data_IF_335544027828
#
_entry.id   IF_335544027828
#
_cell.length_a   1.000
_cell.length_b   1.000
_cell.length_c   1.000
_cell.angle_alpha   90.00
_cell.angle_beta   90.00
_cell.angle_gamma   90.00
#
_symmetry.space_group_name_H-M   'P 1'
#
loop_
_entity.id
_entity.type
_entity.pdbx_description
1 polymer ?
#
# COMPACT_ATOMS: atom_id res chain seq x y z
N UNK A 1 -32.42 -14.46 14.22
CA UNK A 1 -32.33 -14.29 12.57
C UNK A 1 -32.03 -15.12 11.55
N UNK A 2 -32.25 -15.30 10.87
CA UNK A 2 -31.88 -16.96 9.47
C UNK A 2 -30.40 -16.46 9.67
N UNK A 3 -29.11 -17.27 9.79
CA UNK A 3 -27.81 -17.53 9.60
C UNK A 3 -27.34 -16.93 8.29
N UNK A 4 -26.34 -16.10 8.29
CA UNK A 4 -26.16 -15.43 6.54
C UNK A 4 -24.94 -17.00 6.98
N UNK A 5 -24.57 -17.15 5.70
CA UNK A 5 -23.50 -17.97 5.53
C UNK A 5 -22.51 -17.38 4.00
N UNK A 6 -21.38 -17.42 4.06
CA UNK A 6 -20.15 -17.10 3.00
C UNK A 6 -19.49 -17.80 2.74
N UNK A 7 -18.89 -17.96 1.35
CA UNK A 7 -18.33 -19.11 1.18
C UNK A 7 -16.36 -18.17 1.54
N UNK A 8 -16.35 -17.41 1.98
CA UNK A 8 -15.38 -17.00 2.40
C UNK A 8 -15.43 -15.33 3.09
N UNK A 9 -15.28 -14.69 4.33
CA UNK A 9 -15.70 -13.63 4.90
C UNK A 9 -14.15 -12.69 4.63
N UNK A 10 -14.19 -11.57 4.04
CA UNK A 10 -13.27 -10.66 3.99
C UNK A 10 -13.35 -9.54 5.00
N UNK A 11 -12.40 -9.75 5.62
CA UNK A 11 -12.59 -8.28 6.68
C UNK A 11 -12.20 -7.15 6.77
N UNK A 12 -12.67 -5.72 6.35
CA UNK A 12 -11.86 -4.74 5.52
C UNK A 12 -12.63 -4.44 3.90
N UNK A 13 -12.80 -3.69 3.28
CA UNK A 13 -13.06 -3.17 2.11
C UNK A 13 -12.18 -2.16 1.83
N UNK A 14 -10.89 -2.14 2.40
CA UNK A 14 -9.39 -1.29 1.10
C UNK A 14 -9.60 -1.89 0.15
N UNK A 15 -8.14 -1.32 -0.44
CA UNK A 15 -7.68 -1.98 -2.05
C UNK A 15 -7.59 -3.22 -1.90
N UNK A 16 -6.93 -3.98 -0.70
CA UNK A 16 -6.41 -5.30 -0.39
C UNK A 16 -7.72 -6.25 -0.16
N UNK A 17 -8.26 -5.83 0.30
CA UNK A 17 -9.95 -6.50 0.60
C UNK A 17 -10.36 -6.59 -0.66
N UNK A 18 -10.54 -5.47 -1.38
CA UNK A 18 -11.62 -5.37 -2.41
C UNK A 18 -10.75 -6.39 -3.69
N UNK A 19 -9.28 -6.37 -3.52
CA UNK A 19 -8.74 -7.05 -4.48
C UNK A 19 -8.69 -8.47 -4.56
N UNK A 20 -8.91 -8.83 -3.39
CA UNK A 20 -9.24 -10.73 -2.83
C UNK A 20 -10.60 -11.22 -3.56
N UNK A 21 -11.27 -9.98 -2.91
CA UNK A 21 -13.23 -10.47 -3.24
C UNK A 21 -13.47 -10.64 -4.67
N UNK A 22 -12.43 -9.02 -5.65
CA UNK A 22 -12.68 -9.56 -7.28
C UNK A 22 -12.19 -10.72 -7.39
N UNK A 23 -10.66 -11.34 -6.74
CA UNK A 23 -9.97 -12.24 -7.47
C UNK A 23 -11.23 -13.87 -7.20
N UNK A 24 -11.41 -13.44 -6.00
CA UNK A 24 -12.14 -14.80 -5.18
C UNK A 24 -13.38 -15.19 -6.14
N UNK A 25 -14.21 -14.09 -6.64
CA UNK A 25 -15.24 -14.15 -7.72
C UNK A 25 -15.17 -14.62 -8.96
N UNK A 26 -14.05 -14.50 -9.23
CA UNK A 26 -13.04 -14.89 -10.96
C UNK A 26 -12.53 -16.56 -10.73
N UNK A 27 -12.46 -17.29 -9.46
CA UNK A 27 -12.82 -18.68 -9.05
C UNK A 27 -13.82 -19.21 -8.70
N UNK A 28 -15.11 -18.74 -8.51
CA UNK A 28 -16.37 -19.12 -8.37
C UNK A 28 -16.74 -19.15 -6.82
N UNK A 29 -15.63 -18.77 -5.71
CA UNK A 29 -15.83 -17.63 -4.44
C UNK A 29 -17.12 -16.79 -4.52
N UNK A 30 -17.96 -16.83 -4.12
CA UNK A 30 -18.94 -15.94 -2.66
C UNK A 30 -18.32 -15.44 -2.07
N UNK A 31 -17.53 -14.22 -1.71
CA UNK A 31 -17.19 -13.88 -0.85
C UNK A 31 -18.17 -12.96 0.14
N UNK A 32 -18.19 -12.47 1.48
CA UNK A 32 -18.93 -11.86 2.05
C UNK A 32 -17.82 -10.78 2.58
N UNK A 33 -17.73 -9.45 1.87
CA UNK A 33 -16.85 -8.50 2.07
C UNK A 33 -17.45 -7.41 3.56
N UNK A 34 -17.36 -7.30 5.13
CA UNK A 34 -17.55 -7.11 6.10
C UNK A 34 -16.09 -5.21 6.18
N UNK A 35 -17.09 -4.34 6.24
CA UNK A 35 -16.10 -3.25 6.50
C UNK A 35 -17.10 -2.01 7.72
N UNK A 36 -16.30 -1.80 8.48
CA UNK A 36 -17.27 -1.10 9.83
C UNK A 36 -17.53 0.19 9.62
N UNK A 37 -16.74 1.16 8.07
CA UNK A 37 -16.96 1.86 7.36
C UNK A 37 -17.36 2.15 6.47
N UNK A 38 -16.84 3.11 5.54
CA UNK A 38 -17.52 3.32 4.07
C UNK A 38 -15.95 2.56 3.32
N UNK A 39 -16.34 2.21 2.35
CA UNK A 39 -15.09 1.34 1.32
C UNK A 39 -13.84 2.42 1.72
N UNK A 40 -12.78 2.01 1.19
CA UNK A 40 -11.21 2.74 1.30
C UNK A 40 -11.29 3.91 2.76
N UNK A 41 -12.16 4.04 3.90
CA UNK A 41 -11.95 4.76 4.85
C UNK A 41 -10.59 4.51 5.61
N UNK A 42 -9.69 3.46 5.06
CA UNK A 42 -8.79 3.56 6.22
C UNK A 42 -7.89 3.72 5.51
N UNK A 43 -6.50 3.19 5.00
CA UNK A 43 -5.20 3.63 4.51
C UNK A 43 -5.29 4.19 3.07
N UNK A 44 -6.42 3.33 2.17
CA UNK A 44 -6.28 3.26 0.92
C UNK A 44 -7.19 4.43 0.52
N UNK A 45 -7.87 5.14 1.29
CA UNK A 45 -8.19 6.32 0.73
C UNK A 45 -7.54 8.04 1.80
N UNK A 46 -6.72 7.14 1.92
CA UNK A 46 -5.42 8.49 2.87
C UNK A 46 -3.87 8.18 2.86
N UNK A 47 -3.55 7.99 1.63
CA UNK A 47 -2.52 8.19 0.67
C UNK A 47 -2.04 8.51 -0.65
N UNK A 48 -1.68 8.23 -1.17
CA UNK A 48 -0.90 9.01 -2.09
C UNK A 48 -1.45 7.18 -3.09
N UNK A 49 -1.15 7.86 -4.57
CA UNK A 49 -1.48 6.79 -6.08
C UNK A 49 0.03 6.36 -6.43
N UNK A 50 0.86 5.91 -5.87
CA UNK A 50 2.05 5.33 -6.16
C UNK A 50 2.39 4.12 -6.32
N UNK A 51 2.15 3.88 -7.40
CA UNK A 51 2.77 2.20 -7.91
C UNK A 51 4.12 2.54 -8.34
N UNK A 52 5.09 2.62 -7.02
CA UNK A 52 6.16 3.35 -7.10
C UNK A 52 7.64 1.71 -6.89
N UNK A 53 7.93 1.28 -8.08
CA UNK A 53 8.94 0.23 -7.55
C UNK A 53 10.28 0.19 -7.36
N UNK A 54 11.01 1.40 -7.42
CA UNK A 54 12.44 2.11 -7.20
C UNK A 54 12.18 1.92 -5.22
N UNK A 55 11.34 2.29 -4.82
CA UNK A 55 11.16 2.37 -3.52
C UNK A 55 11.35 0.61 -2.74
N UNK A 56 11.21 -0.34 -3.21
CA UNK A 56 11.31 -1.98 -2.96
C UNK A 56 12.89 -2.58 -2.14
N UNK A 57 12.92 -2.86 -1.25
CA UNK A 57 13.74 -3.44 -1.18
C UNK A 57 14.15 -4.62 -2.26
N UNK A 58 15.64 -4.86 -2.66
CA UNK A 58 15.91 -5.97 -3.59
C UNK A 58 15.23 -6.97 -3.20
N UNK A 59 15.34 -8.32 -4.37
CA UNK A 59 15.00 -9.71 -3.56
C UNK A 59 13.11 -9.84 -4.04
N UNK A 60 12.93 -10.31 -2.95
CA UNK A 60 11.07 -10.77 -2.55
C UNK A 60 10.43 -9.98 -2.56
N UNK A 61 10.77 -8.41 -1.68
CA UNK A 61 9.39 -7.54 -2.23
C UNK A 61 9.82 -6.94 -3.24
N UNK A 62 10.73 -6.69 -4.29
CA UNK A 62 10.77 -6.21 -5.67
C UNK A 62 9.99 -7.28 -6.17
N UNK A 63 10.29 -8.73 -6.36
CA UNK A 63 10.09 -8.77 -7.11
C UNK A 63 8.26 -9.28 -6.80
N UNK A 64 7.81 -9.68 -5.53
CA UNK A 64 5.95 -9.56 -6.05
C UNK A 64 5.82 -7.86 -6.29
N UNK A 65 6.47 -6.90 -6.11
CA UNK A 65 5.96 -5.62 -6.76
C UNK A 65 5.90 -5.49 -8.28
N UNK A 66 6.67 -6.28 -8.87
CA UNK A 66 6.90 -6.52 -10.08
C UNK A 66 6.01 -7.39 -10.91
N UNK A 67 5.89 -8.30 -10.07
CA UNK A 67 4.65 -9.31 -10.49
C UNK A 67 3.07 -8.25 -10.41
N UNK A 68 3.21 -7.24 -9.36
CA UNK A 68 1.56 -6.55 -9.00
C UNK A 68 1.95 -5.74 -10.00
N UNK A 69 2.92 -4.99 -10.24
CA UNK A 69 2.73 -3.95 -11.55
C UNK A 69 2.61 -4.64 -13.08
N UNK A 70 3.15 -6.06 -13.88
CA UNK A 70 2.79 -6.40 -14.69
C UNK A 70 1.27 -6.16 -14.75
N UNK A 71 0.42 -6.80 -13.67
CA UNK A 71 -0.93 -7.37 -13.55
C UNK A 71 -2.30 -5.78 -13.97
N UNK A 72 -1.20 -4.26 -14.00
CA UNK A 72 -1.90 -3.26 -14.03
C UNK A 72 -2.41 -2.37 -15.35
N UNK A 73 -1.40 -3.36 -16.18
CA UNK A 73 -1.90 -2.77 -17.36
C UNK A 73 -3.30 -3.50 -18.39
N UNK A 74 -3.29 -5.21 -17.63
CA UNK A 74 -4.71 -5.65 -17.61
C UNK A 74 -5.55 -5.17 -17.11
N UNK A 75 -5.68 -4.90 -15.68
CA UNK A 75 -6.68 -4.09 -14.39
C UNK A 75 -7.09 -2.97 -15.21
N UNK A 76 -6.16 -1.82 -16.19
CA UNK A 76 -6.56 -0.51 -16.69
C UNK A 76 -8.22 -1.05 -17.64
N UNK A 77 -7.89 -2.31 -18.59
CA UNK A 77 -8.62 -2.22 -19.34
C UNK A 77 -9.90 -3.37 -18.88
N UNK A 78 -9.21 -3.94 -17.57
CA UNK A 78 -11.18 -4.84 -16.95
C UNK A 78 -11.69 -3.86 -16.34
N UNK A 79 -10.93 -3.09 -15.50
CA UNK A 79 -11.80 -2.42 -14.55
C UNK A 79 -11.85 -0.45 -14.88
N UNK A 80 -11.66 -0.48 -16.30
CA UNK A 80 -11.82 0.91 -16.88
C UNK A 80 -11.03 1.83 -16.50
N UNK A 81 -11.38 3.35 -17.46
CA UNK A 81 -10.84 3.98 -17.10
C UNK A 81 -10.82 4.79 -15.73
N UNK A 82 -11.68 4.70 -14.90
CA UNK A 82 -11.79 5.50 -13.65
C UNK A 82 -10.39 5.12 -12.63
N UNK A 83 -9.63 3.97 -12.94
CA UNK A 83 -9.03 4.04 -11.94
C UNK A 83 -7.60 5.02 -12.18
N UNK A 84 -7.70 5.24 -12.96
CA UNK A 84 -6.75 7.07 -13.68
C UNK A 84 -5.26 6.19 -13.63
N UNK A 85 -5.16 4.81 -13.67
CA UNK A 85 -3.44 4.03 -13.98
C UNK A 85 -2.67 5.04 -14.88
N UNK A 86 -1.81 5.59 -14.71
CA UNK A 86 -0.51 6.42 -15.58
C UNK A 86 0.88 5.78 -15.05
N UNK A 87 0.82 5.00 -16.61
CA UNK A 87 2.93 4.36 -16.27
C UNK A 87 3.33 6.29 -16.82
N UNK A 88 3.45 7.00 -15.76
CA UNK A 88 4.28 7.95 -16.28
C UNK A 88 5.43 7.60 -15.76
N UNK A 89 6.50 6.92 -15.40
CA UNK A 89 7.73 6.78 -14.85
C UNK A 89 7.56 7.34 -13.34
N UNK A 90 8.83 7.12 -12.78
CA UNK A 90 9.28 7.66 -11.75
C UNK A 90 10.92 8.01 -11.41
N UNK A 91 11.01 9.01 -10.64
CA UNK A 91 12.01 9.24 -10.48
C UNK A 91 12.48 9.19 -8.69
N UNK A 92 13.27 8.85 -8.06
CA UNK A 92 14.03 8.92 -7.05
C UNK A 92 14.85 9.75 -6.77
N UNK A 93 14.77 11.45 -6.35
CA UNK A 93 15.81 12.54 -6.13
C UNK A 93 16.85 12.44 -5.14
N UNK A 94 18.05 12.49 -5.36
CA UNK A 94 18.99 12.76 -4.97
C UNK A 94 19.80 14.06 -4.41
N UNK A 95 19.63 14.32 -3.32
CA UNK A 95 20.34 15.81 -2.66
C UNK A 95 21.86 16.23 -2.49
N UNK A 96 22.07 14.47 -1.67
CA UNK A 96 24.09 14.19 -1.38
C UNK A 96 24.35 13.76 -1.74
N UNK A 97 26.00 13.84 -1.61
CA UNK A 97 26.97 12.54 -1.88
C UNK A 97 26.96 11.34 -1.17
N UNK A 98 26.46 11.17 0.23
CA UNK A 98 26.18 10.19 0.84
C UNK A 98 24.73 9.81 0.64
N UNK A 99 23.38 10.27 -0.31
CA UNK A 99 22.43 9.38 -0.86
C UNK A 99 22.88 8.89 -2.45
N UNK A 100 23.70 9.90 -3.08
CA UNK A 100 24.25 8.66 -4.46
C UNK A 100 24.59 7.66 -4.33
N UNK A 101 25.86 7.67 -3.07
CA UNK A 101 26.87 6.61 -2.72
C UNK A 101 25.51 5.65 -2.62
N UNK A 102 24.77 5.87 -1.61
CA UNK A 102 23.65 4.59 -1.36
C UNK A 102 23.15 4.22 -2.86
N UNK A 103 22.73 5.20 -3.24
CA UNK A 103 21.42 4.87 -4.21
C UNK A 103 22.24 4.01 -5.44
N UNK A 104 23.55 4.32 -6.11
CA UNK A 104 24.68 3.80 -6.94
C UNK A 104 24.25 2.06 -6.43
N UNK A 105 24.81 1.33 -5.12
CA UNK A 105 24.66 0.30 -4.87
C UNK A 105 23.41 -0.15 -5.01
N UNK A 106 22.33 0.47 -4.59
CA UNK A 106 20.60 -0.23 -4.62
C UNK A 106 20.29 -0.32 -6.00
N UNK A 107 20.89 0.90 -7.03
CA UNK A 107 20.06 0.37 -8.57
C UNK A 107 20.95 -0.92 -9.39
N UNK A 108 22.39 -1.15 -8.55
CA UNK A 108 22.48 -2.20 -8.81
C UNK A 108 21.88 -3.47 -8.65
N UNK A 109 21.60 -3.33 -7.34
CA UNK A 109 20.96 -4.74 -6.50
C UNK A 109 19.42 -4.70 -7.47
N UNK A 110 19.00 -3.37 -7.56
CA UNK A 110 17.17 -3.32 -8.07
C UNK A 110 17.24 -3.89 -9.76
N UNK A 111 18.96 -3.61 -10.23
CA UNK A 111 18.55 -3.96 -12.20
C UNK A 111 18.75 -5.66 -12.07
N UNK A 112 19.52 -5.92 -10.41
CA UNK A 112 19.79 -7.53 -10.62
C UNK A 112 18.64 -8.11 -10.27
N UNK A 113 17.75 -7.97 -9.99
CA UNK A 113 16.48 -8.12 -9.08
C UNK A 113 15.24 -8.43 -10.71
N UNK A 114 15.32 -7.17 -12.05
CA UNK A 114 14.93 -7.48 -13.08
C UNK A 114 14.12 -6.04 -12.57
N UNK A 115 14.18 -5.04 -12.06
CA UNK A 115 14.15 -3.66 -12.25
C UNK A 115 14.69 -2.55 -13.40
N UNK A 116 14.04 -2.49 -14.49
CA UNK A 116 14.37 -1.48 -15.41
C UNK A 116 14.68 -0.23 -14.41
N UNK A 117 16.42 0.38 -14.47
CA UNK A 117 16.22 1.51 -13.41
C UNK A 117 17.18 1.87 -13.81
N UNK A 118 17.39 3.46 -14.49
CA UNK A 118 18.89 4.34 -14.42
C UNK A 118 19.06 5.08 -13.69
N UNK A 119 20.48 6.02 -13.50
CA UNK A 119 20.88 6.43 -12.71
C UNK A 119 21.09 7.98 -13.56
N UNK A 120 20.89 8.70 -12.92
CA UNK A 120 20.77 10.43 -13.83
C UNK A 120 21.83 11.38 -13.26
N UNK A 121 22.29 12.20 -13.71
CA UNK A 121 22.91 13.29 -13.70
C UNK A 121 22.00 14.12 -13.19
N UNK A 122 22.35 15.58 -12.67
CA UNK A 122 21.65 16.49 -12.27
C UNK A 122 20.87 17.41 -13.56
N UNK A 123 22.05 17.08 -14.13
CA UNK A 123 21.30 17.79 -15.81
C UNK A 123 19.99 17.08 -16.12
N UNK A 124 20.56 15.76 -16.44
CA UNK A 124 19.62 14.88 -16.91
C UNK A 124 18.31 15.02 -16.26
N UNK A 125 18.47 15.10 -14.97
CA UNK A 125 16.81 14.60 -13.75
C UNK A 125 16.09 16.61 -14.26
N UNK A 126 16.79 17.65 -14.64
CA UNK A 126 16.16 18.53 -14.58
C UNK A 126 15.61 18.73 -16.24
N UNK A 127 16.57 18.42 -16.95
CA UNK A 127 16.02 18.06 -18.44
C UNK A 127 14.36 17.39 -18.49
N UNK A 128 14.18 16.31 -17.93
CA UNK A 128 13.21 15.40 -17.57
C UNK A 128 12.11 15.91 -16.60
N UNK A 129 12.70 17.02 -15.62
CA UNK A 129 11.71 17.35 -14.69
C UNK A 129 12.06 18.65 -14.12
N UNK A 130 11.72 20.01 -15.56
CA UNK A 130 12.13 20.98 -15.47
C UNK A 130 12.00 22.07 -14.36
N UNK A 131 10.95 21.77 -13.29
CA UNK A 131 10.66 22.55 -11.73
C UNK A 131 11.90 21.80 -10.88
N UNK A 132 12.51 21.13 -11.35
CA UNK A 132 13.96 20.26 -9.81
C UNK A 132 14.78 21.34 -9.90
N UNK A 133 15.09 21.61 -8.45
CA UNK A 133 16.34 22.81 -8.60
C UNK A 133 17.59 22.29 -8.54
N UNK A 134 18.63 23.39 -8.42
CA UNK A 134 20.29 22.77 -8.90
C UNK A 134 20.61 21.82 -7.17
N UNK A 135 19.68 22.06 -6.20
CA UNK A 135 19.84 20.44 -4.89
C UNK A 135 19.73 19.18 -5.50
N UNK A 136 18.99 19.15 -6.83
CA UNK A 136 18.99 17.74 -7.59
C UNK A 136 20.24 17.31 -7.68
N UNK A 137 21.13 16.61 -7.68
CA UNK A 137 22.69 16.46 -7.58
C UNK A 137 22.50 15.41 -8.69
N UNK A 138 21.67 14.07 -8.73
CA UNK A 138 21.45 13.31 -9.39
C UNK A 138 19.94 12.42 -9.13
N UNK A 139 19.45 11.79 -9.63
CA UNK A 139 18.26 11.31 -9.57
C UNK A 139 18.15 9.52 -10.26
N UNK A 140 17.18 8.43 -10.00
CA UNK A 140 17.28 7.20 -10.67
C UNK A 140 15.72 7.74 -11.43
N UNK A 141 15.70 6.95 -12.15
CA UNK A 141 14.31 7.05 -13.44
C UNK A 141 13.95 5.29 -13.39
N UNK A 142 12.89 5.05 -13.39
CA UNK A 142 12.26 3.77 -13.40
C UNK A 142 10.78 4.16 -14.69
N UNK A 143 10.83 3.60 -16.08
CA UNK A 143 9.76 3.66 -16.92
C UNK A 143 8.74 2.87 -16.33
N UNK A 144 8.44 1.82 -15.14
CA UNK A 144 8.18 0.86 -14.44
C UNK A 144 7.39 1.69 -13.56
N UNK A 145 7.71 2.55 -12.80
CA UNK A 145 7.04 3.34 -12.16
C UNK A 145 5.89 3.92 -12.84
N UNK A 146 4.26 3.97 -11.64
CA UNK A 146 3.22 4.23 -12.59
C UNK A 146 2.60 5.00 -11.08
N UNK A 147 1.65 5.75 -11.32
CA UNK A 147 0.18 6.24 -10.49
C UNK A 147 -1.28 5.69 -10.76
N UNK A 148 -1.71 5.70 -9.67
CA UNK A 148 -3.16 4.98 -9.93
C UNK A 148 -4.06 6.32 -8.92
N UNK A 149 -5.66 5.97 -9.08
CA UNK A 149 -5.86 6.52 -8.24
C UNK A 149 -6.82 5.66 -6.98
N UNK A 150 -6.32 6.25 -5.85
CA UNK A 150 -6.38 4.83 -4.90
C UNK A 150 -8.27 4.35 -4.68
N UNK A 151 -9.39 5.78 -4.39
CA UNK A 151 -10.31 5.55 -4.53
C UNK A 151 -10.99 4.66 -6.12
N UNK A 152 -10.29 5.30 -6.84
CA UNK A 152 -10.94 4.68 -8.27
C UNK A 152 -10.49 3.01 -8.41
N UNK A 153 -9.51 3.17 -7.90
CA UNK A 153 -8.61 1.31 -7.86
C UNK A 153 -10.12 0.66 -7.26
N UNK A 154 -10.18 0.99 -5.72
CA UNK A 154 -10.72 0.36 -4.52
C UNK A 154 -12.40 -0.02 -4.98
N UNK A 155 -12.68 0.90 -5.51
CA UNK A 155 -14.05 1.14 -5.50
C UNK A 155 -14.53 -0.17 -7.35
N UNK A 156 -13.36 0.23 -8.07
CA UNK A 156 -13.55 -0.70 -9.39
C UNK A 156 -13.34 -2.31 -9.14
N UNK A 157 -12.49 -2.58 -8.18
CA UNK A 157 -11.96 -3.71 -7.70
C UNK A 157 -13.46 -3.95 -6.97
N UNK A 158 -14.28 -3.24 -6.41
CA UNK A 158 -15.56 -3.22 -5.51
C UNK A 158 -16.38 -3.86 -5.92
N UNK A 159 -16.70 -2.88 -7.20
CA UNK A 159 -17.94 -3.11 -8.47
C UNK A 159 -17.32 -4.59 -9.12
N UNK A 160 -16.44 -4.79 -9.45
CA UNK A 160 -16.40 -6.35 -10.25
C UNK A 160 -16.94 -7.52 -9.63
N UNK A 161 -16.54 -7.37 -7.86
CA UNK A 161 -16.32 -8.15 -7.09
C UNK A 161 -18.05 -8.71 -7.50
N UNK A 162 -18.69 -7.59 -6.75
CA UNK A 162 -19.98 -7.46 -6.77
C UNK A 162 -21.07 -7.57 -8.11
N UNK A 163 -20.06 -7.57 -9.45
CA UNK A 163 -20.56 -8.13 -10.77
C UNK A 163 -20.38 -9.60 -10.51
N UNK A 164 -19.59 -10.29 -10.09
CA UNK A 164 -19.03 -11.93 -9.83
C UNK A 164 -19.96 -12.17 -8.37
N UNK A 165 -20.76 -11.28 -8.15
CA UNK A 165 -21.31 -12.45 -6.61
C UNK A 165 -20.94 -12.10 -5.20
N UNK A 166 -19.63 -11.28 -4.99
CA UNK A 166 -19.47 -10.86 -4.00
C UNK A 166 -20.76 -9.90 -3.10
N UNK A 167 -20.82 -10.40 -2.03
CA UNK A 167 -21.78 -9.35 -1.26
C UNK A 167 -20.84 -8.46 -0.45
N UNK A 168 -20.91 -6.84 0.08
CA UNK A 168 -19.73 -6.13 0.65
C UNK A 168 -21.17 -4.88 1.81
N UNK A 169 -20.55 -5.14 2.84
CA UNK A 169 -21.71 -4.88 3.73
C UNK A 169 -20.94 -3.73 5.00
N UNK A 170 -21.39 -2.54 4.52
CA UNK A 170 -20.41 -1.02 4.80
C UNK A 170 -21.28 -0.60 6.35
N UNK A 171 -20.86 0.18 7.13
CA UNK A 171 -20.92 0.21 8.26
C UNK A 171 -21.68 -0.90 9.67
N UNK A 172 -20.91 -2.19 9.24
CA UNK A 172 -20.98 -3.18 10.01
C UNK A 172 -20.09 -4.19 10.18
N UNK A 173 -19.47 -3.38 11.36
CA UNK A 173 -18.15 -3.66 12.07
C UNK A 173 -18.32 -5.24 12.52
N UNK A 174 -17.00 -6.38 12.62
CA UNK A 174 -16.96 -7.66 12.91
C UNK A 174 -16.32 -7.20 14.44
N UNK A 175 -17.14 -7.96 15.13
CA UNK A 175 -17.06 -7.86 16.22
C UNK A 175 -15.96 -9.18 17.03
N UNK A 176 -15.93 -10.13 16.31
CA UNK A 176 -15.34 -10.97 16.59
C UNK A 176 -14.96 -12.48 15.30
N UNK A 177 -14.58 -13.59 16.18
CA UNK A 177 -14.23 -14.94 15.09
C UNK A 177 -14.41 -15.71 16.06
N UNK A 178 -15.31 -17.02 15.79
CA UNK A 178 -15.83 -18.12 16.47
C UNK A 178 -14.67 -19.16 15.91
N UNK A 179 -13.99 -19.33 16.59
CA UNK A 179 -13.00 -20.69 16.49
C UNK A 179 -13.72 -22.01 17.14
N UNK A 180 -13.80 -22.99 16.35
CA UNK A 180 -13.82 -24.85 17.52
C UNK A 180 -12.71 -24.93 17.17
N UNK A 181 -12.09 -25.59 18.33
CA UNK A 181 -10.92 -26.71 17.81
C UNK A 181 -9.63 -26.45 16.74
N UNK A 182 -9.52 -24.98 16.78
CA UNK A 182 -8.68 -24.78 15.67
C UNK A 182 -9.67 -24.69 14.47
N UNK A 183 -10.40 -24.33 14.29
CA UNK A 183 -11.11 -23.79 13.27
C UNK A 183 -11.87 -22.95 13.10
N UNK A 184 -11.85 -21.86 12.14
CA UNK A 184 -12.78 -20.42 12.04
C UNK A 184 -13.94 -21.51 11.16
N UNK A 185 -15.36 -21.18 12.39
CA UNK A 185 -16.68 -21.53 11.95
C UNK A 185 -17.63 -20.39 11.75
N UNK A 186 -17.12 -18.73 12.03
CA UNK A 186 -17.94 -17.54 12.07
C UNK A 186 -17.40 -16.67 12.80
N UNK A 187 -17.51 -15.30 11.23
CA UNK A 187 -17.24 -14.16 11.66
C UNK A 187 -18.84 -13.40 12.77
N UNK A 188 -18.50 -12.96 13.88
CA UNK A 188 -19.42 -12.03 14.56
C UNK A 188 -19.70 -10.90 14.28
N UNK A 189 -21.07 -10.21 13.78
CA UNK A 189 -20.99 -9.16 14.05
C UNK A 189 -22.16 -7.86 14.51
N UNK A 190 -22.00 -7.01 15.05
CA UNK A 190 -22.40 -6.20 16.01
C UNK A 190 -24.79 -6.75 16.04
N UNK A 191 -25.08 -7.06 15.03
CA UNK A 191 -26.40 -7.56 14.74
C UNK A 191 -26.76 -9.08 14.07
N UNK A 192 -25.63 -9.81 14.37
CA UNK A 192 -25.36 -11.38 14.35
C UNK A 192 -24.32 -12.06 13.54
N UNK A 193 -24.62 -13.53 13.04
CA UNK A 193 -23.24 -13.92 12.37
C UNK A 193 -23.37 -14.11 11.25
N UNK A 194 -22.10 -14.59 10.67
CA UNK A 194 -22.20 -15.28 9.13
C UNK A 194 -20.89 -16.50 9.30
N UNK A 195 -21.87 -17.73 9.33
CA UNK A 195 -20.75 -18.73 8.82
C UNK A 195 -19.87 -18.99 8.08
N UNK A 196 -19.34 -19.34 8.34
CA UNK A 196 -18.14 -19.23 7.15
C UNK A 196 -17.08 -20.15 7.48
N UNK A 197 -16.37 -20.83 6.56
CA UNK A 197 -14.83 -21.81 6.94
C UNK A 197 -13.59 -21.08 6.20
N UNK A 198 -13.74 -19.98 6.41
CA UNK A 198 -12.20 -18.80 6.00
C UNK A 198 -13.03 -17.56 6.00
N UNK A 199 -11.66 -17.19 7.01
CA UNK A 199 -11.50 -15.55 7.12
C UNK A 199 -10.78 -15.12 6.29
N UNK A 200 -10.59 -14.03 6.09
CA UNK A 200 -9.46 -13.01 5.92
C UNK A 200 -8.61 -11.91 6.26
N UNK A 201 -8.22 -11.65 7.15
CA UNK A 201 -7.68 -10.52 7.79
C UNK A 201 -7.53 -9.30 7.05
N UNK A 202 -7.97 -8.78 6.11
CA UNK A 202 -7.87 -7.59 5.27
C UNK A 202 -7.94 -6.26 6.05
N UNK A 203 -7.98 -6.16 7.36
CA UNK A 203 -8.33 -4.94 8.18
C UNK A 203 -7.04 -3.59 8.37
N UNK A 204 -5.77 -3.71 7.54
CA UNK A 204 -5.11 -2.76 7.34
C UNK A 204 -4.31 -2.83 8.76
N UNK A 205 -4.57 -1.35 9.21
CA UNK A 205 -3.61 -0.90 10.55
C UNK A 205 -4.51 -1.37 11.99
N UNK A 206 -5.86 -1.75 11.57
CA UNK A 206 -6.23 -2.97 12.90
C UNK A 206 -6.02 -4.68 12.89
N UNK A 207 -5.50 -4.80 11.67
CA UNK A 207 -5.22 -6.14 11.55
C UNK A 207 -4.84 -6.97 12.88
N UNK A 208 -4.15 -6.34 13.49
CA UNK A 208 -3.62 -6.75 15.39
C UNK A 208 -4.95 -7.08 16.32
N UNK A 209 -6.06 -6.02 15.97
CA UNK A 209 -6.95 -6.27 16.56
C UNK A 209 -7.71 -7.37 16.42
N UNK A 210 -7.63 -7.77 14.77
CA UNK A 210 -8.69 -9.22 14.53
C UNK A 210 -8.24 -10.55 14.49
N UNK A 211 -6.47 -10.18 14.70
CA UNK A 211 -6.03 -11.13 15.37
C UNK A 211 -6.02 -11.95 16.87
N UNK A 212 -6.10 -10.71 17.18
CA UNK A 212 -6.69 -11.35 19.34
C UNK A 212 -7.60 -12.18 19.13
N UNK A 213 -8.09 -11.73 18.00
CA UNK A 213 -10.09 -12.85 18.19
C UNK A 213 -9.65 -13.44 18.00
N UNK A 214 -8.61 -14.44 17.47
CA UNK A 214 -8.15 -15.75 17.21
C UNK A 214 -6.98 -16.37 17.89
N UNK A 215 -6.87 -15.26 19.24
CA UNK A 215 -5.10 -15.76 20.10
C UNK A 215 -4.14 -15.74 19.29
N UNK A 216 -3.85 -14.75 18.25
CA UNK A 216 -2.78 -14.38 17.57
C UNK A 216 -2.55 -13.14 17.81
N UNK A 217 -0.85 -12.89 17.95
CA UNK A 217 -0.12 -11.53 18.46
C UNK A 217 0.82 -11.35 16.78
N UNK A 218 -0.03 -10.75 16.08
CA UNK A 218 0.41 -10.24 15.08
C UNK A 218 0.79 -8.57 15.22
N UNK A 219 2.27 -8.68 14.41
CA UNK A 219 3.46 -7.27 14.66
C UNK A 219 2.75 -6.38 14.06
N UNK A 220 1.96 -5.83 13.36
CA UNK A 220 0.98 -4.80 12.76
C UNK A 220 0.83 -3.36 13.88
N UNK A 221 1.76 -2.34 13.39
CA UNK A 221 1.52 -0.95 14.29
C UNK A 221 1.05 -0.37 13.00
N UNK A 222 0.00 0.60 13.62
CA UNK A 222 -0.03 1.49 13.22
C UNK A 222 0.70 2.92 13.05
N UNK A 223 1.08 3.56 11.86
CA UNK A 223 2.01 4.56 11.40
C UNK A 223 0.99 5.26 10.88
N UNK A 224 1.53 6.73 11.28
CA UNK A 224 0.36 7.77 11.02
C UNK A 224 1.52 8.30 9.42
N UNK A 225 1.01 8.64 8.52
CA UNK A 225 1.39 9.65 7.45
C UNK A 225 0.72 11.23 7.16
N UNK A 226 1.08 12.69 6.88
CA UNK A 226 0.57 13.53 6.57
C UNK A 226 0.70 13.53 5.18
N UNK A 227 -0.28 14.21 4.61
CA UNK A 227 -0.34 14.64 3.58
C UNK A 227 -1.19 15.86 2.91
N UNK A 228 -0.17 16.79 2.41
CA UNK A 228 -0.88 17.71 1.79
C UNK A 228 -1.29 17.67 0.43
N UNK A 229 -2.36 18.73 -0.22
CA UNK A 229 -2.96 18.95 -1.23
C UNK A 229 -3.05 20.09 -1.94
N UNK A 230 -2.51 20.68 -2.73
CA UNK A 230 -2.65 21.66 -3.01
C UNK A 230 -3.91 22.42 -3.83
N UNK A 231 -3.72 23.18 -4.34
CA UNK A 231 -4.81 23.83 -5.37
C UNK A 231 -4.34 23.36 -6.63
N UNK A 232 -5.42 22.54 -7.95
CA UNK A 232 -5.27 22.54 -9.22
C UNK A 232 -4.53 23.40 -9.61
N UNK A 233 -3.23 22.92 -10.38
CA UNK A 233 -2.21 23.66 -11.25
C UNK A 233 -2.03 22.99 -12.86
N UNK A 234 -1.88 23.74 -13.74
CA UNK A 234 -1.57 22.69 -15.13
C UNK A 234 -0.43 22.17 -14.55
N UNK A 235 -0.23 21.07 -16.00
CA UNK A 235 1.36 20.12 -15.47
C UNK A 235 2.17 20.56 -15.15
N UNK A 236 2.88 20.78 -13.64
CA UNK A 236 3.67 21.09 -12.91
C UNK A 236 4.98 19.86 -13.31
N UNK A 237 4.59 18.80 -12.78
CA UNK A 237 5.44 17.46 -12.54
C UNK A 237 4.65 16.58 -13.34
N UNK A 238 5.50 15.69 -14.19
CA UNK A 238 6.02 14.59 -15.53
C UNK A 238 6.03 13.25 -14.41
N UNK A 239 6.62 13.17 -13.62
CA UNK A 239 6.78 11.67 -13.15
C UNK A 239 6.18 12.00 -11.70
N UNK A 240 6.66 10.75 -11.39
CA UNK A 240 6.22 10.36 -9.90
C UNK A 240 7.06 10.47 -9.04
N UNK A 241 7.59 11.43 -7.80
CA UNK A 241 8.70 11.67 -7.32
C UNK A 241 8.55 11.40 -5.89
N UNK A 242 10.13 10.40 -5.64
CA UNK A 242 10.27 10.29 -4.31
C UNK A 242 11.80 11.08 -3.72
N UNK A 243 12.18 11.43 -2.80
CA UNK A 243 13.32 11.57 -2.01
C UNK A 243 14.03 9.98 -1.97
N UNK A 244 15.32 10.08 -2.41
CA UNK A 244 16.41 8.96 -2.43
C UNK A 244 16.55 8.82 -0.77
N UNK A 245 16.26 9.56 -0.21
CA UNK A 245 15.95 9.55 1.45
C UNK A 245 15.09 8.60 2.32
N UNK A 246 14.29 7.76 1.18
CA UNK A 246 13.73 7.45 1.52
C UNK A 246 13.96 5.86 1.34
N UNK A 247 15.10 5.57 0.44
CA UNK A 247 15.85 4.58 0.00
C UNK A 247 16.81 4.26 0.89
N UNK A 248 17.55 5.64 0.97
CA UNK A 248 19.03 5.23 1.88
C UNK A 248 18.96 5.27 3.44
N UNK A 249 17.45 5.45 3.91
CA UNK A 249 17.34 5.46 5.41
C UNK A 249 16.94 4.16 5.86
N UNK A 250 16.43 2.66 4.89
CA UNK A 250 16.59 1.54 4.68
C UNK A 250 18.18 0.96 4.60
N UNK A 251 19.10 1.22 4.59
CA UNK A 251 20.47 0.89 4.77
C UNK A 251 20.82 1.65 5.51
N UNK A 252 21.07 2.63 6.11
CA UNK A 252 21.83 3.72 7.03
C UNK A 252 20.74 4.22 8.05
N UNK A 253 21.57 4.10 9.21
CA UNK A 253 20.71 4.54 10.04
C UNK A 253 20.72 6.05 10.59
N UNK A 254 21.96 6.41 10.16
CA UNK A 254 22.07 8.23 10.13
C UNK A 254 21.62 8.94 8.94
N UNK A 255 21.13 8.25 8.19
CA UNK A 255 20.55 8.83 6.93
C UNK A 255 18.92 9.24 7.45
N UNK A 256 19.00 7.96 8.18
CA UNK A 256 16.99 7.56 8.22
C UNK A 256 16.89 8.94 9.96
N UNK A 257 17.75 8.71 10.52
CA UNK A 257 18.13 9.87 11.47
C UNK A 257 17.69 11.84 10.84
N UNK A 258 18.66 11.46 9.95
CA UNK A 258 18.46 12.85 9.29
C UNK A 258 17.09 14.19 8.60
N UNK A 259 16.25 12.67 8.90
CA UNK A 259 14.55 13.71 8.68
C UNK A 259 14.10 13.15 7.75
N UNK A 260 13.10 13.55 7.07
CA UNK A 260 12.12 13.13 6.40
C UNK A 260 11.80 12.85 5.21
N UNK A 261 12.26 12.09 4.33
CA UNK A 261 11.80 11.89 2.40
C UNK A 261 10.49 12.39 2.08
N UNK A 262 10.64 12.60 0.96
CA UNK A 262 8.87 13.50 0.65
C UNK A 262 8.76 12.46 -0.56
N UNK A 263 7.33 12.35 -0.99
CA UNK A 263 6.93 11.64 -2.24
C UNK A 263 5.77 13.00 -2.59
N UNK A 264 5.63 13.01 -4.25
CA UNK A 264 5.10 13.91 -4.63
C UNK A 264 4.68 13.38 -5.96
N UNK A 265 3.48 13.41 -6.58
CA UNK A 265 2.28 13.19 -7.43
C UNK A 265 1.39 14.51 -8.06
N UNK A 266 1.52 14.43 -9.49
CA UNK A 266 0.32 15.44 -9.76
C UNK A 266 -0.97 14.62 -10.22
N UNK A 267 -2.02 14.93 -9.90
CA UNK A 267 -3.11 13.73 -10.31
C UNK A 267 -4.15 14.43 -11.38
N UNK A 268 -4.42 13.88 -12.30
CA UNK A 268 -5.35 14.17 -13.30
C UNK A 268 -6.12 15.41 -13.29
N UNK A 269 -6.75 16.19 -11.95
CA UNK A 269 -7.21 17.33 -11.67
C UNK A 269 -6.31 18.15 -11.34
N UNK A 270 -5.25 18.34 -11.54
CA UNK A 270 -3.92 19.14 -11.42
C UNK A 270 -3.68 19.41 -9.74
N UNK A 271 -4.10 18.97 -9.12
CA UNK A 271 -3.55 18.92 -7.46
C UNK A 271 -2.62 17.92 -7.10
N UNK A 272 -1.77 18.81 -6.60
CA UNK A 272 -0.52 17.89 -6.00
C UNK A 272 -0.99 17.18 -4.67
N UNK A 273 -0.51 15.91 -4.74
CA UNK A 273 0.13 15.16 -2.99
C UNK A 273 0.91 15.21 -2.76
N UNK A 274 1.18 15.62 -1.82
CA UNK A 274 2.86 15.86 -0.86
C UNK A 274 2.94 15.18 0.37
N UNK A 275 3.63 14.17 0.35
CA UNK A 275 3.84 13.27 1.48
C UNK A 275 5.15 13.22 1.71
N UNK A 276 5.36 12.31 3.50
CA UNK A 276 4.77 12.53 4.08
C UNK A 276 5.35 12.09 5.52
N UNK A 277 4.89 12.35 6.33
CA UNK A 277 5.36 12.07 8.06
C UNK A 277 5.50 10.73 7.86
N UNK A 278 6.07 10.29 8.96
CA UNK A 278 6.05 8.67 9.37
C UNK A 278 5.84 8.65 11.02
N UNK A 279 4.83 8.65 11.46
CA UNK A 279 4.70 8.80 13.24
C UNK A 279 4.35 7.72 14.02
N UNK A 280 4.59 7.48 15.30
CA UNK A 280 3.67 6.22 15.91
C UNK A 280 2.95 6.80 16.80
N UNK A 281 1.86 7.51 16.31
CA UNK A 281 1.21 7.91 17.65
C UNK A 281 -0.36 7.03 17.58
N UNK A 282 -0.49 5.58 17.77
CA UNK A 282 -1.45 4.97 17.78
C UNK A 282 -2.69 5.15 16.82
N UNK A 283 -3.43 4.99 16.95
CA UNK A 283 -4.78 5.85 16.17
C UNK A 283 -5.02 6.60 15.46
N UNK A 284 -4.05 7.66 16.37
CA UNK A 284 -4.52 9.48 15.96
C UNK A 284 -4.19 9.37 14.32
N UNK A 285 -5.19 10.06 13.97
CA UNK A 285 -5.16 10.65 12.18
C UNK A 285 -5.22 11.90 12.20
N UNK A 286 -5.30 12.84 12.74
CA UNK A 286 -5.34 14.12 12.84
C UNK A 286 -3.83 14.96 12.55
N UNK A 287 -4.29 15.70 11.20
CA UNK A 287 -3.19 16.35 10.90
C UNK A 287 -2.71 17.26 11.82
N UNK A 288 -1.20 17.49 12.30
CA UNK A 288 -0.69 18.91 13.04
C UNK A 288 0.03 19.58 11.97
N UNK A 289 -0.22 20.94 12.73
CA UNK A 289 1.02 22.04 12.25
C UNK A 289 2.04 21.97 11.77
N UNK A 290 2.91 20.94 12.97
CA UNK A 290 4.10 20.53 12.52
C UNK A 290 4.50 19.81 11.87
N UNK A 291 4.00 18.65 11.24
CA UNK A 291 3.90 17.43 10.23
C UNK A 291 3.67 18.34 8.65
N UNK A 292 2.56 19.47 8.78
CA UNK A 292 2.53 20.40 7.13
C UNK A 292 3.30 21.00 7.34
N UNK A 293 4.08 21.88 8.57
CA UNK A 293 5.38 22.67 8.18
C UNK A 293 6.28 21.74 7.92
N UNK A 294 6.71 21.15 7.70
CA UNK A 294 7.88 20.08 7.93
C UNK A 294 7.93 19.13 6.90
N UNK A 295 6.83 19.18 6.14
CA UNK A 295 6.39 18.41 4.49
C UNK A 295 6.55 19.64 3.80
N UNK A 296 5.78 21.05 3.68
CA UNK A 296 5.93 21.95 3.10
C UNK A 296 7.76 22.63 2.76
N UNK A 297 8.33 22.48 3.88
CA UNK A 297 9.72 23.05 4.37
C UNK A 297 10.60 21.92 3.46
N UNK A 298 10.65 21.07 3.57
CA UNK A 298 10.90 19.78 2.78
C UNK A 298 11.29 19.72 0.90
N UNK A 299 9.98 20.21 0.81
CA UNK A 299 9.65 19.89 -0.62
C UNK A 299 10.05 21.28 -1.58
N UNK A 300 10.04 22.56 -0.86
CA UNK A 300 10.08 23.53 -1.61
C UNK A 300 11.45 23.96 -2.10
N UNK A 301 12.31 23.57 -1.39
CA UNK A 301 13.50 23.80 -1.89
C UNK A 301 14.03 22.69 -3.22
N UNK A 302 13.22 21.82 -3.06
CA UNK A 302 13.32 20.64 -4.51
C UNK A 302 12.85 21.40 -5.53
N UNK A 303 11.11 21.69 -5.41
CA UNK A 303 10.63 22.69 -6.26
C UNK A 303 10.40 23.56 -5.46
N UNK A 304 10.91 24.93 -6.53
CA UNK A 304 10.74 26.39 -6.00
C UNK A 304 9.00 26.77 -6.48
N UNK A 305 8.75 26.18 -6.82
CA UNK A 305 7.78 26.68 -7.99
C UNK A 305 6.32 26.24 -6.92
N UNK A 306 6.12 25.06 -6.16
CA UNK A 306 5.67 25.08 -5.00
C UNK A 306 5.16 25.61 -3.67
N UNK A 307 6.43 26.27 -4.23
CA UNK A 307 6.11 27.72 -2.70
C UNK A 307 4.89 28.80 -3.31
N UNK A 308 4.13 28.82 -4.50
CA UNK A 308 3.44 29.84 -4.76
C UNK A 308 1.96 29.52 -4.73
N UNK A 309 2.31 27.92 -4.92
CA UNK A 309 0.71 26.90 -5.05
C UNK A 309 0.28 26.93 -3.68
N UNK A 310 -0.92 27.23 -3.48
CA UNK A 310 -1.57 27.17 -2.23
C UNK A 310 -2.01 25.40 -1.83
N UNK A 311 -1.76 25.44 -0.38
CA UNK A 311 -2.81 24.10 0.56
C UNK A 311 -3.99 24.35 0.29
N UNK A 312 -4.99 23.58 -0.09
CA UNK A 312 -6.26 23.29 -0.03
C UNK A 312 -7.03 22.45 1.16
N UNK A 313 -5.99 21.27 1.09
CA UNK A 313 -6.51 20.47 2.28
C UNK A 313 -5.23 19.94 3.15
N UNK A 314 -5.45 19.09 3.52
CA UNK A 314 -4.35 17.90 4.85
C UNK A 314 -4.76 16.73 4.60
N UNK A 315 -4.56 15.57 5.22
CA UNK A 315 -4.84 14.75 5.92
C UNK A 315 -4.31 13.79 6.31
N UNK A 316 -4.32 13.18 7.36
CA UNK A 316 -3.30 11.81 7.91
C UNK A 316 -4.37 10.54 7.37
N UNK A 317 -2.96 9.23 7.54
CA UNK A 317 -3.81 7.93 6.92
C UNK A 317 -2.48 7.45 8.01
N UNK A 318 -3.27 5.64 8.32
CA UNK A 318 -2.29 4.92 8.97
C UNK A 318 -2.33 3.69 8.07
N UNK A 319 -0.47 3.59 8.19
CA UNK A 319 0.49 2.98 7.56
C UNK A 319 0.31 1.52 8.58
N UNK A 320 -0.25 0.23 7.86
CA UNK A 320 -0.10 -1.16 8.28
C UNK A 320 1.38 -1.51 8.53
N UNK A 321 1.96 -0.55 10.00
CA UNK A 321 3.57 -1.07 9.99
C UNK A 321 4.15 -2.70 10.43
N UNK A 322 4.85 -3.19 9.05
CA UNK A 322 5.82 -4.09 9.72
C UNK A 322 6.90 -4.05 10.15
N UNK A 323 7.31 -4.53 11.50
CA UNK A 323 8.92 -4.71 11.58
C UNK A 323 10.02 -4.43 10.55
N UNK A 324 9.66 -5.26 9.33
CA UNK A 324 10.54 -5.84 8.62
C UNK A 324 9.70 -5.00 6.92
N UNK A 325 9.05 -4.25 7.12
CA UNK A 325 8.18 -3.83 6.36
C UNK A 325 7.80 -4.38 5.02
N UNK A 326 7.43 -5.95 4.92
CA UNK A 326 6.69 -7.13 4.24
C UNK A 326 5.30 -7.07 4.56
N UNK A 327 4.85 -7.79 4.19
CA UNK A 327 3.00 -7.58 4.12
C UNK A 327 3.31 -9.05 5.05
N UNK A 328 2.31 -9.57 5.49
CA UNK A 328 1.94 -10.45 6.25
C UNK A 328 1.03 -11.17 5.47
N UNK A 329 1.08 -12.20 4.53
CA UNK A 329 0.15 -13.26 3.50
C UNK A 329 -0.24 -14.59 4.03
N UNK A 330 -1.14 -15.17 3.49
CA UNK A 330 -1.19 -16.55 3.45
C UNK A 330 -1.61 -16.97 4.89
N UNK A 331 -1.90 -18.25 4.96
CA UNK A 331 -2.33 -19.29 5.97
C UNK A 331 -1.98 -19.28 7.62
N UNK A 332 -2.03 -18.94 8.57
CA UNK A 332 -1.80 -18.79 9.74
C UNK A 332 -1.39 -20.23 10.51
N UNK A 333 -0.63 -20.86 11.12
CA UNK A 333 -0.56 -21.68 11.77
C UNK A 333 -1.31 -21.95 13.11
N UNK A 334 -1.97 -23.02 13.45
CA UNK A 334 -2.74 -23.24 14.68
C UNK A 334 -3.88 -22.91 14.36
N UNK A 335 -4.48 -21.85 13.51
CA UNK A 335 -5.99 -22.06 13.18
C UNK A 335 -6.81 -21.68 11.51
N UNK A 336 -7.22 -22.96 11.60
CA UNK A 336 -7.22 -23.63 10.16
C UNK A 336 -8.52 -22.29 9.56
N UNK A 337 -8.51 -22.22 8.14
CA UNK A 337 -9.56 -21.11 7.95
C UNK A 337 -9.17 -19.53 7.94
N UNK A 338 -8.19 -19.57 8.94
CA UNK A 338 -7.61 -18.20 8.80
C UNK A 338 -7.16 -17.58 8.29
N UNK A 339 -6.58 -16.37 7.38
CA UNK A 339 -5.65 -16.15 6.45
C UNK A 339 -5.47 -14.63 6.48
N UNK A 340 -4.02 -14.42 6.55
CA UNK A 340 -3.77 -12.95 6.48
C UNK A 340 -3.68 -12.33 5.37
N UNK A 341 -3.78 -10.70 5.20
CA UNK A 341 -3.48 -9.78 4.20
C UNK A 341 -3.38 -8.50 4.57
N UNK A 342 -2.34 -8.50 5.19
CA UNK A 342 -2.22 -7.34 5.54
C UNK A 342 -0.71 -6.87 6.20
N UNK A 343 -0.20 -5.62 6.59
CA UNK A 343 0.97 -5.10 6.74
C UNK A 343 1.72 -4.36 5.54
N UNK A 344 0.80 -4.26 4.65
CA UNK A 344 1.74 -3.57 3.74
C UNK A 344 2.07 -2.23 3.87
N UNK A 345 2.24 -1.63 4.86
CA UNK A 345 2.78 -0.62 4.97
C UNK A 345 2.38 0.48 4.55
N UNK A 346 3.16 1.54 3.44
CA UNK A 346 3.09 2.39 2.01
C UNK A 346 2.66 1.71 1.07
N UNK A 347 2.79 0.85 0.98
CA UNK A 347 2.76 0.21 -0.35
C UNK A 347 1.83 -1.04 -1.18
N UNK A 348 0.77 -0.43 -0.28
CA UNK A 348 -0.42 -1.72 -0.34
C UNK A 348 -1.33 -1.16 -1.84
N UNK A 349 -1.28 0.15 -2.25
CA UNK A 349 -1.52 0.46 -3.63
C UNK A 349 -0.96 -0.43 -4.48
N UNK A 350 0.45 -0.37 -4.66
CA UNK A 350 1.36 -0.89 -5.60
C UNK A 350 1.17 -2.41 -5.74
N UNK A 351 1.18 -2.94 -4.03
CA UNK A 351 0.97 -4.64 -4.06
C UNK A 351 -0.31 -5.04 -4.41
N UNK A 352 -1.52 -4.09 -4.27
CA UNK A 352 -2.74 -4.78 -4.24
C UNK A 352 -3.26 -5.82 -5.29
N UNK A 353 -3.13 -5.82 -6.71
CA UNK A 353 -3.46 -6.43 -7.53
C UNK A 353 -3.28 -7.88 -7.28
N UNK A 354 -1.50 -8.36 -7.17
CA UNK A 354 -0.80 -9.53 -6.91
C UNK A 354 -1.40 -9.81 -6.00
N UNK A 355 -1.49 -9.12 -4.46
CA UNK A 355 -1.96 -9.87 -3.46
C UNK A 355 -3.40 -10.05 -3.32
N UNK A 356 -4.06 -9.61 -4.08
CA UNK A 356 -6.00 -10.18 -4.21
C UNK A 356 -5.78 -11.35 -4.87
N UNK A 357 -4.53 -11.76 -5.58
CA UNK A 357 -4.56 -13.13 -6.97
C UNK A 357 -4.04 -14.03 -5.86
N UNK A 358 -2.85 -14.27 -5.36
CA UNK A 358 -2.40 -14.88 -4.22
C UNK A 358 -3.15 -15.18 -3.25
N UNK A 359 -3.54 -14.66 -2.62
CA UNK A 359 -4.80 -14.83 -1.30
C UNK A 359 -5.53 -15.64 -1.83
N UNK A 360 -6.75 -15.33 -3.44
CA UNK A 360 -7.39 -16.17 -3.53
C UNK A 360 -6.94 -17.40 -4.08
N UNK A 361 -6.04 -17.49 -4.53
CA UNK A 361 -5.10 -18.79 -5.28
C UNK A 361 -5.15 -19.87 -3.79
N UNK A 362 -4.78 -19.15 -3.08
CA UNK A 362 -4.28 -19.72 -1.94
C UNK A 362 -5.91 -20.18 -1.48
N UNK A 363 -6.65 -19.57 -1.36
CA UNK A 363 -8.10 -19.70 -0.51
C UNK A 363 -8.59 -20.85 -1.26
N UNK A 364 -8.33 -20.81 -2.68
CA UNK A 364 -9.01 -21.79 -3.65
C UNK A 364 -8.79 -23.26 -3.73
N UNK A 365 -6.82 -23.22 -3.68
CA UNK A 365 -6.34 -24.57 -4.25
C UNK A 365 -5.26 -24.93 -3.52
N UNK A 366 -4.87 -23.92 -1.94
CA UNK A 366 -3.95 -24.42 -0.90
C UNK A 366 -2.68 -23.94 -1.64
N UNK A 367 -2.53 -23.14 -2.83
CA UNK A 367 -0.96 -22.79 -3.35
C UNK A 367 -1.28 -22.14 -3.81
N UNK A 368 0.19 -21.12 -4.81
CA UNK A 368 0.32 -20.04 -5.02
C UNK A 368 1.32 -19.66 -5.97
N UNK A 369 1.61 -18.92 -6.99
CA UNK A 369 2.67 -19.14 -8.18
C UNK A 369 3.97 -18.70 -7.46
N UNK A 370 3.33 -17.47 -6.81
CA UNK A 370 4.52 -16.74 -5.99
C UNK A 370 5.01 -17.44 -4.26
N UNK A 371 5.91 -17.53 -4.07
CA UNK A 371 6.11 -18.00 -2.74
C UNK A 371 5.73 -17.09 -1.10
N UNK A 372 4.78 -17.85 -0.63
CA UNK A 372 4.52 -16.93 0.16
C UNK A 372 5.39 -17.16 1.54
N UNK A 373 6.10 -18.42 1.75
CA UNK A 373 6.34 -18.51 3.36
C UNK A 373 7.60 -17.14 3.53
N UNK A 374 8.20 -16.42 3.16
CA UNK A 374 8.86 -15.04 3.32
C UNK A 374 7.78 -14.09 3.96
N UNK A 375 6.39 -14.52 4.12
CA UNK A 375 5.72 -13.58 3.90
C UNK A 375 4.39 -14.24 5.34
N UNK A 376 5.03 -14.86 5.40
CA UNK A 376 4.20 -15.78 6.39
C UNK A 376 3.93 -15.01 8.07
N UNK A 377 2.94 -15.32 8.69
CA UNK A 377 3.33 -14.52 9.98
C UNK A 377 4.15 -15.16 10.70
N UNK A 378 4.60 -16.24 10.65
CA UNK A 378 5.59 -17.42 11.03
C UNK A 378 6.92 -16.70 11.37
N UNK A 379 7.17 -16.21 10.81
CA UNK A 379 8.50 -15.19 10.53
C UNK A 379 9.13 -14.48 11.24
N UNK A 380 8.18 -14.03 12.18
CA UNK A 380 8.57 -12.94 13.50
C UNK A 380 8.27 -13.97 14.65
N UNK A 381 8.12 -15.20 14.64
CA UNK A 381 7.89 -16.31 16.11
C UNK A 381 9.01 -17.16 15.81
N UNK A 382 9.94 -17.08 14.61
CA UNK A 382 11.29 -17.75 14.86
C UNK A 382 12.47 -17.29 15.37
N UNK A 383 12.68 -15.99 16.11
CA UNK A 383 13.78 -15.24 17.09
C UNK A 383 13.21 -15.43 18.37
N UNK A 384 12.06 -15.68 18.49
CA UNK A 384 11.99 -16.44 20.21
C UNK A 384 12.35 -17.24 21.04
N UNK A 385 13.16 -17.91 20.55
CA UNK A 385 14.29 -19.40 20.73
C UNK A 385 15.58 -18.86 20.88
#
# INVERSE_FOLDING_TARGET
MPSRTADAVVIGAGVIGASIAYHLTHLGIRPLVVEEHDPAAGSSGACDGLVFLQSKKPGLHLKLALESRARFDSLREILGTGIEFRPTGGMCLVETEAELAAVRRFVVEQRATGLDVELLDGGEARRREPELSERVIAATYSPADAQVNPYGLTFAFLRAARAGGAQVLTGRPAVGIRVDRGRVEAVQLADGAVSTPVVINAAGARAAEVGRWVGLEIPITPRRGQILVTAAVPPLIRHCLISAQYVAAKFDPEIARRGMGFSVEQTDNGNLLIGSTREFVGFDRRTTLEGLRTIAARIAPVIPALKRVPVIRAFGGLRPYTPDGLPILGPVAGVEGFVMAAGHEGDGIALSAVTGELVADWVTTGRTQFPLGAFCLERFQAGAA
#
